data_IF_079964733661
#
_entry.id   IF_079964733661
#
_cell.length_a   1.000
_cell.length_b   1.000
_cell.length_c   1.000
_cell.angle_alpha   90.00
_cell.angle_beta   90.00
_cell.angle_gamma   90.00
#
_symmetry.space_group_name_H-M   'P 1'
#
loop_
_entity.id
_entity.type
_entity.pdbx_description
1 polymer ?
#
# COMPACT_ATOMS: atom_id res chain seq x y z
N UNK A 1 33.34 24.75 -50.99
CA UNK A 1 32.60 24.23 -50.33
C UNK A 1 31.30 23.02 -50.79
N UNK A 2 31.60 22.02 -50.26
CA UNK A 2 30.09 21.01 -50.20
C UNK A 2 30.75 20.68 -49.05
N UNK A 3 31.32 20.27 -48.32
CA UNK A 3 31.54 19.52 -46.99
C UNK A 3 30.94 19.56 -46.02
N UNK A 4 30.58 20.78 -45.32
CA UNK A 4 29.93 21.34 -44.84
C UNK A 4 27.68 21.28 -44.58
N UNK A 5 27.66 21.01 -45.84
CA UNK A 5 25.90 21.21 -46.20
C UNK A 5 25.96 19.05 -46.08
N UNK A 6 26.63 18.58 -46.20
CA UNK A 6 26.26 17.30 -45.73
C UNK A 6 26.41 16.52 -44.81
N UNK A 7 27.33 17.68 -43.57
CA UNK A 7 27.22 17.37 -41.92
C UNK A 7 26.33 17.43 -41.32
N UNK A 8 25.36 18.58 -42.05
CA UNK A 8 23.72 19.22 -41.01
C UNK A 8 23.33 18.37 -41.59
N UNK A 9 22.65 17.91 -43.57
CA UNK A 9 21.79 17.04 -43.24
C UNK A 9 21.67 15.65 -42.91
N UNK A 10 22.85 15.27 -42.43
CA UNK A 10 23.27 13.68 -41.70
C UNK A 10 22.48 13.84 -40.48
N UNK A 11 22.83 14.91 -39.72
CA UNK A 11 22.98 14.88 -38.55
C UNK A 11 21.32 15.71 -38.23
N UNK A 12 20.50 16.06 -38.92
CA UNK A 12 18.83 16.24 -39.30
C UNK A 12 18.12 14.92 -39.48
N UNK A 13 18.76 14.22 -40.53
CA UNK A 13 18.35 13.07 -41.27
C UNK A 13 18.15 11.88 -39.85
N UNK A 14 19.61 12.28 -39.02
CA UNK A 14 19.76 10.87 -37.65
C UNK A 14 18.47 11.46 -36.51
N UNK A 15 18.00 13.14 -36.45
CA UNK A 15 17.22 13.44 -35.31
C UNK A 15 16.24 12.72 -35.79
N UNK A 16 15.71 12.79 -37.10
CA UNK A 16 13.92 12.65 -37.26
C UNK A 16 14.02 10.72 -37.20
N UNK A 17 14.82 9.96 -37.67
CA UNK A 17 15.43 8.31 -37.83
C UNK A 17 14.58 7.85 -36.61
N UNK A 18 14.85 8.28 -35.58
CA UNK A 18 14.69 8.30 -33.89
C UNK A 18 13.38 8.05 -33.79
N UNK A 19 12.94 9.54 -34.06
CA UNK A 19 11.31 10.02 -33.29
C UNK A 19 10.20 8.90 -34.31
N UNK A 20 10.38 8.72 -35.69
CA UNK A 20 9.62 7.82 -36.48
C UNK A 20 9.47 6.61 -36.10
N UNK A 21 10.92 5.92 -35.59
CA UNK A 21 10.99 4.73 -35.05
C UNK A 21 10.32 4.65 -33.59
N UNK A 22 10.68 5.45 -32.66
CA UNK A 22 9.50 5.45 -31.54
C UNK A 22 8.24 5.51 -31.39
N UNK A 23 7.97 6.74 -32.48
CA UNK A 23 6.08 5.96 -32.63
C UNK A 23 5.89 4.97 -33.48
N UNK A 24 6.56 4.36 -34.08
CA UNK A 24 6.54 3.22 -34.65
C UNK A 24 6.33 1.88 -33.95
N UNK A 25 6.97 1.85 -32.83
CA UNK A 25 7.35 0.70 -31.67
C UNK A 25 6.59 1.22 -30.96
N UNK A 26 5.89 2.47 -30.24
CA UNK A 26 4.73 2.96 -29.37
C UNK A 26 3.26 2.42 -29.73
N UNK A 27 2.99 2.74 -31.46
CA UNK A 27 1.78 1.87 -32.08
C UNK A 27 1.69 0.42 -32.13
N UNK A 28 3.11 -0.42 -32.41
CA UNK A 28 2.96 -1.80 -32.34
C UNK A 28 2.87 -2.79 -31.34
N UNK A 29 3.42 -2.10 -29.81
CA UNK A 29 3.40 -2.11 -28.46
C UNK A 29 1.74 -2.45 -28.19
N UNK A 30 1.28 -1.04 -28.80
CA UNK A 30 -0.16 -0.64 -28.38
C UNK A 30 -0.68 -1.79 -28.73
N UNK A 31 -0.91 -2.23 -30.32
CA UNK A 31 -2.07 -2.61 -31.27
C UNK A 31 -1.65 -4.49 -30.74
N UNK A 32 -0.45 -4.47 -30.42
CA UNK A 32 0.01 -6.42 -29.87
C UNK A 32 -0.53 -6.39 -28.72
N UNK A 33 -0.83 -5.50 -27.43
CA UNK A 33 -1.18 -5.20 -26.79
C UNK A 33 -2.49 -5.17 -26.63
N UNK A 34 -3.52 -5.22 -27.56
CA UNK A 34 -4.41 -5.10 -27.96
C UNK A 34 -5.12 -6.12 -28.34
N UNK A 35 -4.61 -6.76 -29.51
CA UNK A 35 -4.57 -7.95 -30.00
C UNK A 35 -4.27 -9.21 -29.35
N UNK A 36 -3.34 -9.13 -27.88
CA UNK A 36 -2.99 -9.99 -27.02
C UNK A 36 -4.20 -10.33 -26.26
N UNK A 37 -4.63 -8.84 -25.87
CA UNK A 37 -5.72 -8.87 -24.81
C UNK A 37 -7.31 -9.36 -25.50
N UNK A 38 -7.37 -9.40 -27.23
CA UNK A 38 -8.72 -9.48 -27.71
C UNK A 38 -8.44 -11.06 -27.98
N UNK A 39 -7.56 -11.80 -28.05
CA UNK A 39 -7.49 -13.35 -28.07
C UNK A 39 -7.18 -13.66 -26.49
N UNK A 40 -6.83 -13.30 -25.23
CA UNK A 40 -7.23 -13.44 -23.87
C UNK A 40 -8.81 -13.53 -23.65
N UNK A 41 -9.31 -12.51 -23.87
CA UNK A 41 -10.71 -12.47 -23.35
C UNK A 41 -11.61 -13.18 -25.00
N UNK A 42 -11.19 -13.57 -26.20
CA UNK A 42 -11.79 -14.49 -26.66
C UNK A 42 -12.17 -16.26 -25.94
N UNK A 43 -10.76 -16.25 -25.66
CA UNK A 43 -10.02 -17.31 -25.03
C UNK A 43 -11.18 -17.98 -23.78
N UNK A 44 -10.94 -16.68 -22.91
CA UNK A 44 -12.32 -17.01 -21.83
C UNK A 44 -13.29 -16.73 -22.07
N UNK A 45 -14.03 -16.23 -23.21
CA UNK A 45 -15.59 -16.67 -23.65
C UNK A 45 -15.30 -18.06 -24.29
N UNK A 46 -14.68 -18.44 -24.97
CA UNK A 46 -14.49 -19.96 -25.40
C UNK A 46 -14.71 -20.99 -24.26
N UNK A 47 -13.72 -20.29 -23.02
CA UNK A 47 -13.89 -21.39 -22.22
C UNK A 47 -14.92 -21.38 -21.18
N UNK A 48 -15.58 -20.26 -21.32
CA UNK A 48 -17.01 -20.06 -20.53
C UNK A 48 -17.82 -20.41 -21.14
N UNK A 49 -17.77 -20.96 -23.03
CA UNK A 49 -18.52 -21.69 -23.42
C UNK A 49 -18.77 -23.25 -23.36
N UNK A 50 -17.49 -23.71 -23.44
CA UNK A 50 -17.22 -24.77 -22.96
C UNK A 50 -17.95 -25.04 -21.61
N UNK A 51 -17.51 -24.39 -20.76
CA UNK A 51 -17.97 -24.82 -19.07
C UNK A 51 -19.32 -24.50 -19.21
N UNK A 52 -20.40 -23.85 -19.80
CA UNK A 52 -21.68 -23.81 -19.97
C UNK A 52 -22.19 -24.94 -20.78
N UNK A 53 -21.70 -25.21 -21.85
CA UNK A 53 -21.44 -26.91 -22.40
C UNK A 53 -21.91 -27.90 -21.80
N UNK A 54 -20.46 -27.97 -20.84
CA UNK A 54 -20.39 -28.94 -20.23
C UNK A 54 -21.70 -28.78 -18.97
N UNK A 55 -21.76 -27.79 -18.27
CA UNK A 55 -23.64 -27.60 -17.65
C UNK A 55 -24.55 -27.90 -18.03
N UNK A 56 -25.03 -27.99 -19.53
CA UNK A 56 -25.91 -28.22 -19.86
C UNK A 56 -25.73 -29.74 -20.01
N UNK A 57 -24.55 -30.17 -20.90
CA UNK A 57 -25.17 -31.77 -21.01
C UNK A 57 -24.60 -32.53 -19.76
N UNK A 58 -24.65 -32.12 -18.38
CA UNK A 58 -24.24 -33.08 -17.52
C UNK A 58 -25.80 -32.48 -16.66
N UNK A 59 -26.65 -30.99 -16.90
CA UNK A 59 -28.25 -31.43 -16.59
C UNK A 59 -29.37 -31.92 -17.69
N UNK A 60 -28.81 -32.76 -18.93
CA UNK A 60 -29.57 -33.41 -19.58
C UNK A 60 -28.79 -34.78 -19.48
N UNK A 61 -28.10 -35.23 -19.05
CA UNK A 61 -27.94 -36.68 -18.40
C UNK A 61 -28.39 -37.14 -17.08
N UNK A 62 -28.72 -36.26 -16.30
CA UNK A 62 -29.61 -37.05 -15.27
C UNK A 62 -31.07 -37.14 -15.51
N UNK A 63 -32.01 -37.10 -16.37
CA UNK A 63 -33.74 -37.29 -16.76
C UNK A 63 -33.69 -38.54 -17.33
N UNK A 64 -33.50 -39.79 -16.04
CA UNK A 64 -34.44 -40.73 -16.02
C UNK A 64 -35.49 -41.51 -14.82
N UNK A 65 -36.21 -42.04 -15.17
CA UNK A 65 -37.49 -41.86 -13.73
C UNK A 65 -37.76 -43.22 -13.03
N UNK A 66 -37.87 -42.95 -11.58
CA UNK A 66 -38.83 -43.97 -11.31
C UNK A 66 -39.03 -43.72 -9.97
N UNK A 67 -39.94 -43.16 -9.67
CA UNK A 67 -41.48 -44.29 -8.13
C UNK A 67 -40.68 -43.53 -6.45
N UNK A 68 -41.09 -42.71 -6.30
CA UNK A 68 -41.72 -42.25 -5.12
C UNK A 68 -42.52 -40.91 -5.07
N UNK A 69 -43.85 -40.94 -5.81
CA UNK A 69 -44.48 -39.92 -5.28
C UNK A 69 -45.86 -40.39 -4.26
N UNK A 70 -45.14 -39.71 -3.50
CA UNK A 70 -45.99 -39.44 -1.86
C UNK A 70 -45.39 -38.94 -0.90
N UNK A 71 -45.00 -37.73 -0.80
CA UNK A 71 -44.35 -37.30 0.37
C UNK A 71 -44.36 -35.64 0.44
N UNK A 72 -43.88 -34.48 -0.77
CA UNK A 72 -43.80 -33.66 -0.88
C UNK A 72 -44.76 -32.81 -1.10
N UNK A 73 -45.95 -32.90 -0.57
CA UNK A 73 -47.01 -31.26 -0.55
C UNK A 73 -47.15 -30.50 0.76
N UNK A 74 -46.39 -30.73 1.47
CA UNK A 74 -46.39 -29.79 2.33
C UNK A 74 -44.47 -29.12 2.16
N UNK A 75 -44.60 -27.80 2.68
CA UNK A 75 -43.87 -27.00 2.68
C UNK A 75 -42.94 -26.24 1.53
N UNK A 76 -43.85 -25.82 0.69
CA UNK A 76 -43.29 -24.83 0.01
C UNK A 76 -44.05 -23.84 0.40
N UNK A 77 -42.84 -23.37 1.74
CA UNK A 77 -42.79 -21.94 2.62
C UNK A 77 -42.56 -21.21 1.42
N UNK A 78 -43.04 -20.33 1.45
CA UNK A 78 -42.71 -18.55 0.87
C UNK A 78 -41.33 -18.17 1.10
N UNK A 79 -39.99 -18.32 0.03
CA UNK A 79 -38.63 -17.38 0.39
C UNK A 79 -39.13 -16.16 0.30
N UNK A 80 -39.35 -15.64 1.73
CA UNK A 80 -39.25 -14.24 1.77
C UNK A 80 -38.47 -13.23 1.29
N UNK A 81 -38.65 -12.33 0.29
CA UNK A 81 -37.67 -11.72 0.00
C UNK A 81 -36.15 -11.50 1.03
N UNK A 82 -34.95 -11.47 1.06
CA UNK A 82 -33.92 -11.21 1.81
C UNK A 82 -34.32 -10.12 2.49
N UNK A 83 -34.80 -9.80 3.66
CA UNK A 83 -34.35 -9.00 4.59
C UNK A 83 -33.60 -7.85 4.45
N UNK A 84 -33.89 -6.96 4.04
CA UNK A 84 -33.40 -5.13 3.92
C UNK A 84 -32.04 -5.52 5.14
N UNK A 85 -30.79 -5.30 4.28
CA UNK A 85 -30.07 -4.69 5.63
C UNK A 85 -30.21 -3.61 6.71
N UNK A 86 -29.70 -3.64 7.85
CA UNK A 86 -29.95 -2.61 8.67
C UNK A 86 -28.95 -1.42 8.10
N UNK A 87 -29.05 0.00 8.26
CA UNK A 87 -28.46 0.77 8.72
C UNK A 87 -26.68 0.40 9.27
N UNK A 88 -25.34 0.95 8.04
CA UNK A 88 -24.25 0.37 8.93
C UNK A 88 -24.06 1.49 9.96
N UNK A 89 -23.96 1.12 11.03
CA UNK A 89 -23.87 1.99 12.34
C UNK A 89 -22.26 1.87 12.59
N UNK A 90 -21.46 2.74 13.37
CA UNK A 90 -20.38 3.07 13.78
C UNK A 90 -20.12 2.82 15.39
N UNK A 91 -19.55 2.35 15.91
CA UNK A 91 -19.05 2.03 17.60
C UNK A 91 -17.62 2.75 17.52
N UNK A 92 -17.97 3.64 17.91
CA UNK A 92 -16.64 4.89 18.69
C UNK A 92 -15.64 4.14 19.98
N UNK A 93 -14.48 4.88 20.16
CA UNK A 93 -13.59 4.53 21.08
C UNK A 93 -14.13 4.76 22.66
N UNK A 94 -15.41 4.94 22.76
CA UNK A 94 -15.87 5.20 24.18
C UNK A 94 -17.03 4.34 24.33
N UNK A 95 -17.60 3.85 23.03
CA UNK A 95 -18.34 2.70 23.07
C UNK A 95 -18.15 1.50 23.73
N UNK A 96 -19.36 0.37 23.83
CA UNK A 96 -19.24 -1.04 24.16
C UNK A 96 -19.99 -1.33 23.13
N UNK A 97 -20.01 -2.78 22.67
CA UNK A 97 -20.63 -3.53 22.20
C UNK A 97 -20.72 -4.67 22.46
N UNK A 98 -21.52 -6.07 22.35
CA UNK A 98 -21.49 -7.27 22.51
C UNK A 98 -21.84 -7.92 21.49
N UNK A 99 -21.28 -9.20 21.54
CA UNK A 99 -22.09 -9.92 20.22
C UNK A 99 -21.60 -10.94 20.24
N UNK A 100 -22.02 -12.30 20.08
CA UNK A 100 -22.47 -13.09 20.75
C UNK A 100 -21.66 -13.77 22.20
N UNK A 101 -21.78 -13.12 23.17
CA UNK A 101 -21.64 -12.96 24.37
C UNK A 101 -19.66 -12.76 24.69
N UNK A 102 -18.85 -12.43 23.68
CA UNK A 102 -17.89 -11.41 23.25
C UNK A 102 -17.87 -9.93 23.73
N UNK A 103 -17.75 -9.74 24.79
CA UNK A 103 -17.69 -7.66 25.12
C UNK A 103 -16.52 -6.76 24.05
N UNK A 104 -16.48 -6.21 23.51
CA UNK A 104 -15.76 -5.14 23.08
C UNK A 104 -15.97 -4.28 23.80
N UNK A 105 -14.72 -3.54 24.17
CA UNK A 105 -14.42 -2.47 24.79
C UNK A 105 -13.64 -1.74 23.69
N UNK A 106 -14.05 -0.30 23.33
CA UNK A 106 -13.49 0.73 22.40
C UNK A 106 -13.39 0.03 20.86
N UNK A 107 -14.94 -0.20 21.00
CA UNK A 107 -15.03 -1.08 19.53
C UNK A 107 -14.28 -0.57 18.08
N UNK A 108 -14.25 0.96 17.83
CA UNK A 108 -13.94 1.32 16.33
C UNK A 108 -14.25 0.40 15.47
N UNK A 109 -15.08 0.09 15.22
CA UNK A 109 -16.23 -0.62 14.06
C UNK A 109 -17.50 -0.69 13.65
N UNK A 110 -17.72 -1.16 12.65
CA UNK A 110 -19.21 -0.88 12.22
C UNK A 110 -20.25 -2.41 12.11
N UNK A 111 -21.23 -2.24 12.59
CA UNK A 111 -22.18 -3.65 12.33
C UNK A 111 -23.22 -2.79 11.87
N UNK A 112 -23.87 -4.17 10.75
CA UNK A 112 -25.33 -3.83 9.93
C UNK A 112 -25.58 -5.44 10.68
N UNK A 113 -26.84 -5.31 11.10
CA UNK A 113 -27.67 -6.85 10.07
C UNK A 113 -28.19 -6.92 8.82
N UNK A 114 -27.81 -8.39 8.60
CA UNK A 114 -27.60 -8.54 6.87
C UNK A 114 -26.92 -7.94 6.21
N UNK A 115 -27.27 -8.67 5.00
CA UNK A 115 -26.15 -8.25 3.70
C UNK A 115 -25.98 -7.05 3.34
N UNK A 116 -25.25 -6.22 3.32
CA UNK A 116 -25.09 -4.98 2.80
C UNK A 116 -24.98 -5.09 0.88
N UNK A 117 -25.31 -3.98 -0.10
CA UNK A 117 -25.25 -4.25 -1.36
C UNK A 117 -23.89 -3.76 -1.51
N UNK A 118 -23.20 -4.49 -2.36
CA UNK A 118 -21.98 -3.43 -3.46
C UNK A 118 -21.85 -2.48 -3.29
N UNK A 119 -21.08 -1.31 -2.97
CA UNK A 119 -19.89 -1.87 -2.16
C UNK A 119 -19.70 -2.76 -1.60
N UNK A 120 -20.74 -2.46 -0.40
CA UNK A 120 -20.97 -3.02 0.81
C UNK A 120 -20.15 -2.39 2.36
N UNK A 121 -19.35 -3.19 3.46
CA UNK A 121 -18.46 -2.66 4.21
C UNK A 121 -17.78 -4.02 4.76
N UNK A 122 -16.46 -4.55 4.13
CA UNK A 122 -15.81 -5.78 4.69
C UNK A 122 -15.66 -6.18 6.11
N UNK A 123 -15.32 -4.56 6.53
CA UNK A 123 -15.33 -5.19 8.27
C UNK A 123 -16.45 -4.94 9.05
N UNK A 124 -17.81 -4.65 8.23
CA UNK A 124 -18.90 -4.58 9.22
C UNK A 124 -19.52 -6.32 9.64
N UNK A 125 -19.85 -5.87 11.03
CA UNK A 125 -20.32 -7.21 12.34
C UNK A 125 -21.46 -7.33 11.70
N UNK A 126 -22.13 -8.34 11.37
CA UNK A 126 -23.26 -8.71 11.42
C UNK A 126 -23.58 -9.64 12.36
N UNK A 127 -23.97 -8.94 13.68
CA UNK A 127 -24.73 -9.72 14.82
C UNK A 127 -25.48 -11.06 14.79
N UNK A 128 -25.94 -11.15 13.71
CA UNK A 128 -27.40 -11.95 12.81
C UNK A 128 -26.59 -13.79 12.28
N UNK A 129 -25.12 -13.23 11.62
CA UNK A 129 -24.65 -14.71 11.41
C UNK A 129 -23.87 -15.24 12.96
N UNK A 130 -24.23 -16.70 12.37
CA UNK A 130 -23.93 -17.67 13.32
C UNK A 130 -22.10 -17.90 13.52
N UNK A 131 -21.95 -17.71 14.65
CA UNK A 131 -20.43 -17.60 15.80
C UNK A 131 -20.59 -19.15 16.29
N UNK A 132 -19.28 -19.66 15.88
CA UNK A 132 -18.70 -20.80 16.42
C UNK A 132 -17.94 -20.92 17.91
N UNK A 133 -16.77 -21.79 18.14
CA UNK A 133 -15.85 -21.46 18.83
C UNK A 133 -14.82 -20.93 17.81
N UNK A 134 -13.61 -20.25 18.78
CA UNK A 134 -12.50 -19.51 17.69
C UNK A 134 -11.95 -20.80 17.64
N UNK A 135 -11.72 -20.39 15.66
CA UNK A 135 -10.71 -21.10 14.99
C UNK A 135 -9.28 -21.32 15.74
N UNK A 136 -8.86 -22.20 15.46
CA UNK A 136 -7.15 -21.69 15.80
C UNK A 136 -6.21 -22.48 14.44
N UNK A 137 -4.89 -22.25 14.60
CA UNK A 137 -3.86 -22.80 13.43
C UNK A 137 -4.67 -22.96 11.84
N UNK A 138 -4.27 -23.77 11.19
CA UNK A 138 -4.69 -23.53 9.88
C UNK A 138 -6.20 -23.10 9.48
N UNK A 139 -7.19 -23.70 10.53
CA UNK A 139 -8.70 -22.90 10.31
C UNK A 139 -8.73 -21.84 10.43
N UNK A 140 -8.32 -20.86 11.25
CA UNK A 140 -7.98 -19.77 11.51
C UNK A 140 -7.44 -18.91 10.67
N UNK A 141 -7.01 -19.36 9.07
CA UNK A 141 -6.11 -18.88 8.14
C UNK A 141 -7.06 -17.76 7.50
N UNK A 142 -7.09 -16.60 6.72
CA UNK A 142 -8.05 -16.03 5.95
C UNK A 142 -7.67 -15.82 4.52
N UNK A 143 -8.51 -15.89 3.69
CA UNK A 143 -7.88 -15.51 2.81
C UNK A 143 -7.78 -13.78 1.84
N UNK A 144 -7.03 -13.61 1.02
CA UNK A 144 -7.15 -12.28 0.50
C UNK A 144 -8.10 -11.00 0.67
N UNK A 145 -7.99 -10.20 1.01
CA UNK A 145 -9.28 -9.37 0.96
C UNK A 145 -10.71 -10.12 1.57
N UNK A 146 -10.47 -10.73 2.94
CA UNK A 146 -11.74 -11.25 3.70
C UNK A 146 -12.40 -9.65 3.94
N UNK A 147 -14.06 -10.75 4.14
CA UNK A 147 -14.96 -9.28 4.44
C UNK A 147 -15.37 -10.61 5.88
N UNK A 148 -15.67 -10.26 6.69
CA UNK A 148 -16.37 -10.35 7.94
C UNK A 148 -18.00 -11.36 7.54
N UNK A 149 -18.64 -10.89 6.70
CA UNK A 149 -19.60 -12.11 5.55
C UNK A 149 -19.63 -12.67 5.52
N UNK A 150 -18.32 -13.47 5.02
CA UNK A 150 -17.53 -14.46 4.21
C UNK A 150 -16.47 -15.56 5.14
N UNK A 151 -16.67 -14.57 6.53
CA UNK A 151 -15.91 -15.73 7.26
C UNK A 151 -16.81 -16.90 7.62
N UNK A 152 -16.28 -17.98 7.57
CA UNK A 152 -16.44 -19.39 8.64
C UNK A 152 -16.77 -18.86 10.02
N UNK A 153 -18.02 -19.89 10.32
CA UNK A 153 -18.26 -19.72 12.01
C UNK A 153 -17.35 -19.33 13.15
N UNK A 154 -16.19 -20.38 13.12
CA UNK A 154 -15.19 -20.19 13.97
C UNK A 154 -13.94 -19.01 13.13
N UNK A 155 -14.10 -19.07 12.17
CA UNK A 155 -13.26 -17.36 11.91
C UNK A 155 -13.81 -16.13 12.41
N UNK A 156 -15.40 -16.31 12.29
CA UNK A 156 -15.71 -14.76 13.20
C UNK A 156 -15.51 -15.24 14.96
N UNK A 157 -15.36 -16.60 15.14
CA UNK A 157 -15.15 -16.39 16.52
C UNK A 157 -13.91 -16.04 16.96
N UNK A 158 -12.71 -16.36 16.31
CA UNK A 158 -11.86 -16.15 16.33
C UNK A 158 -11.38 -14.45 16.19
N UNK A 159 -12.39 -13.68 15.28
CA UNK A 159 -12.29 -11.96 15.05
C UNK A 159 -13.09 -11.25 16.18
N UNK A 160 -13.67 -12.04 16.75
CA UNK A 160 -15.01 -11.55 18.33
C UNK A 160 -13.87 -11.74 19.14
N UNK A 161 -13.41 -12.91 19.51
CA UNK A 161 -12.31 -13.12 20.54
C UNK A 161 -11.21 -12.38 20.18
N UNK A 162 -10.69 -12.08 19.32
CA UNK A 162 -9.49 -10.72 19.04
C UNK A 162 -9.85 -9.48 19.67
N UNK A 163 -10.58 -8.94 18.73
CA UNK A 163 -11.85 -7.38 19.36
C UNK A 163 -11.97 -7.48 20.68
N UNK A 164 -12.34 -8.55 21.60
CA UNK A 164 -12.85 -9.01 22.67
C UNK A 164 -11.39 -8.61 23.71
N UNK A 165 -10.45 -9.18 23.22
CA UNK A 165 -9.05 -9.17 23.78
C UNK A 165 -8.35 -7.77 23.90
N UNK A 166 -8.65 -7.12 22.89
CA UNK A 166 -8.18 -5.79 22.95
C UNK A 166 -7.34 -5.68 21.51
N UNK A 167 -7.23 -6.68 20.72
CA UNK A 167 -6.62 -6.25 19.13
C UNK A 167 -5.10 -6.89 19.55
N UNK A 168 -5.35 -7.44 20.20
CA UNK A 168 -3.47 -7.64 21.01
C UNK A 168 -3.39 -9.53 21.22
N UNK A 169 -2.09 -9.75 20.76
CA UNK A 169 -1.68 -11.03 20.59
C UNK A 169 -0.36 -11.20 21.80
N UNK A 170 -0.34 -12.13 22.36
CA UNK A 170 1.26 -12.59 23.20
C UNK A 170 2.18 -13.32 22.50
N UNK A 171 1.62 -13.40 21.13
CA UNK A 171 2.87 -14.03 19.65
C UNK A 171 1.90 -13.46 18.41
N UNK A 172 2.54 -12.50 18.15
CA UNK A 172 1.98 -11.62 16.76
C UNK A 172 2.89 -11.73 15.57
N UNK A 173 3.31 -12.64 15.55
CA UNK A 173 3.83 -13.74 14.61
C UNK A 173 2.82 -14.63 14.46
N UNK A 174 1.55 -15.22 14.85
CA UNK A 174 1.01 -16.39 14.44
C UNK A 174 -0.02 -15.97 14.16
N UNK A 175 -1.02 -14.37 14.66
CA UNK A 175 -1.74 -13.78 14.27
C UNK A 175 -2.09 -13.93 12.51
N UNK A 176 -2.83 -14.17 11.61
CA UNK A 176 -3.39 -13.99 10.53
C UNK A 176 -3.36 -12.47 10.00
N UNK A 177 -2.77 -11.78 9.46
CA UNK A 177 -2.95 -10.16 9.03
C UNK A 177 -4.38 -10.07 8.86
N UNK A 178 -4.99 -11.10 8.20
CA UNK A 178 -6.14 -10.79 7.68
C UNK A 178 -7.47 -10.21 8.44
N UNK A 179 -7.09 -10.40 9.77
CA UNK A 179 -8.34 -9.89 11.10
C UNK A 179 -7.81 -8.74 11.59
N UNK A 180 -6.48 -8.41 10.90
CA UNK A 180 -5.79 -7.22 11.08
C UNK A 180 -6.35 -6.11 9.86
N UNK A 181 -6.45 -6.76 8.79
CA UNK A 181 -6.75 -5.25 7.96
C UNK A 181 -8.26 -5.72 7.95
N UNK A 182 -9.00 -6.36 8.13
CA UNK A 182 -10.37 -6.79 8.28
C UNK A 182 -11.35 -5.71 9.50
N UNK A 183 -10.32 -5.27 10.55
CA UNK A 183 -10.41 -4.13 11.24
C UNK A 183 -10.07 -3.09 10.84
N UNK A 184 -8.40 -3.20 10.18
CA UNK A 184 -8.48 -1.63 9.39
C UNK A 184 -9.29 -1.20 8.27
N UNK A 185 -9.78 -1.82 7.54
CA UNK A 185 -10.81 -1.42 6.60
C UNK A 185 -11.78 -0.44 7.06
N UNK A 186 -12.00 -0.81 8.08
CA UNK A 186 -13.41 0.16 9.33
C UNK A 186 -12.46 0.95 9.69
N UNK A 187 -11.65 1.15 10.08
CA UNK A 187 -10.91 2.75 10.26
C UNK A 187 -10.50 3.09 8.72
N UNK A 188 -10.05 2.91 8.26
CA UNK A 188 -9.63 3.37 6.66
C UNK A 188 -11.05 4.55 5.97
N UNK A 189 -12.07 3.67 6.14
CA UNK A 189 -13.30 4.28 6.11
C UNK A 189 -13.99 5.14 6.68
N UNK A 190 -14.04 5.22 7.68
CA UNK A 190 -13.78 6.14 9.00
C UNK A 190 -13.53 7.51 8.72
N UNK A 191 -12.59 7.42 8.90
CA UNK A 191 -10.58 8.72 8.95
C UNK A 191 -10.93 9.20 6.88
N UNK A 192 -11.40 8.38 6.25
CA UNK A 192 -11.41 8.88 4.90
C UNK A 192 -12.46 9.61 4.11
N UNK A 193 -13.58 8.54 4.29
CA UNK A 193 -15.21 9.09 4.41
C UNK A 193 -15.95 10.13 4.99
N UNK A 194 -15.73 10.05 6.34
CA UNK A 194 -16.08 10.42 7.21
C UNK A 194 -15.65 11.52 8.01
N UNK A 195 -14.36 11.40 7.52
CA UNK A 195 -13.46 12.43 8.35
C UNK A 195 -13.75 12.58 9.61
N UNK A 196 -13.74 11.15 10.61
CA UNK A 196 -13.40 11.62 11.78
C UNK A 196 -12.32 12.35 12.55
N UNK A 197 -12.22 13.02 13.39
CA UNK A 197 -11.03 13.89 13.65
C UNK A 197 -10.39 13.15 14.86
N UNK A 198 -11.34 12.36 15.65
CA UNK A 198 -11.04 11.06 16.97
C UNK A 198 -9.58 10.73 16.76
N UNK A 199 -8.42 11.35 17.52
CA UNK A 199 -7.06 10.58 17.12
C UNK A 199 -6.69 9.36 17.79
N UNK A 200 -7.61 9.07 18.91
CA UNK A 200 -7.77 7.59 19.10
C UNK A 200 -7.73 6.55 17.88
N UNK A 201 -8.38 6.96 16.54
CA UNK A 201 -8.32 5.96 15.44
C UNK A 201 -7.10 5.82 14.44
N UNK A 202 -6.45 7.00 14.41
CA UNK A 202 -5.34 7.02 14.41
C UNK A 202 -3.84 6.52 15.27
N UNK A 203 -4.26 6.46 16.39
CA UNK A 203 -3.67 6.26 17.56
C UNK A 203 -3.59 4.53 17.49
N UNK A 204 -4.82 3.89 17.45
CA UNK A 204 -5.14 2.16 17.19
C UNK A 204 -4.70 2.34 16.05
N UNK A 205 -4.34 2.51 15.26
CA UNK A 205 -3.58 2.40 13.62
C UNK A 205 -2.05 1.95 14.31
N UNK A 206 -1.46 3.00 14.68
CA UNK A 206 -0.07 3.47 15.39
C UNK A 206 0.16 1.97 16.49
N UNK A 207 -0.57 1.90 16.90
CA UNK A 207 -0.25 0.92 18.15
C UNK A 207 -0.06 -0.43 17.23
N UNK A 208 -1.60 -0.61 16.63
CA UNK A 208 -1.64 -2.24 15.32
C UNK A 208 -0.11 -2.25 14.83
N UNK A 209 0.30 -1.18 14.35
CA UNK A 209 1.71 -1.58 13.50
C UNK A 209 3.01 -1.42 14.61
N UNK A 210 2.89 -0.94 15.66
CA UNK A 210 3.88 -1.39 16.34
C UNK A 210 4.09 -2.81 16.93
N UNK A 211 2.65 -3.16 17.26
CA UNK A 211 2.59 -4.37 17.61
C UNK A 211 2.80 -5.83 16.56
N UNK A 212 1.95 -5.55 15.25
CA UNK A 212 2.18 -6.63 14.28
C UNK A 212 3.29 -6.42 13.68
N UNK A 213 3.88 -5.08 13.38
CA UNK A 213 5.10 -4.22 12.26
C UNK A 213 5.99 -5.33 12.11
N UNK A 214 6.70 -5.93 13.52
CA UNK A 214 8.11 -6.25 13.39
C UNK A 214 7.84 -7.86 12.85
N UNK A 215 6.66 -8.55 13.66
CA UNK A 215 6.30 -9.97 13.26
C UNK A 215 6.11 -10.48 11.59
N UNK A 216 5.43 -8.81 10.96
CA UNK A 216 5.07 -9.47 10.19
C UNK A 216 5.85 -9.56 8.98
N UNK A 217 5.49 -10.63 8.09
CA UNK A 217 6.54 -11.48 6.89
C UNK A 217 6.05 -10.69 5.75
N UNK A 218 4.98 -9.67 5.54
CA UNK A 218 4.52 -9.48 4.19
C UNK A 218 5.04 -7.43 4.73
N UNK A 219 5.33 -6.75 3.64
CA UNK A 219 4.92 -5.65 3.76
C UNK A 219 4.00 -4.68 3.73
N UNK A 220 3.01 -5.16 3.03
CA UNK A 220 1.71 -4.59 3.02
C UNK A 220 0.82 -4.01 4.28
N UNK A 221 1.43 -4.79 5.75
CA UNK A 221 0.62 -3.84 7.02
C UNK A 221 1.10 -2.09 6.97
N UNK A 222 2.83 -2.98 7.11
CA UNK A 222 4.04 -1.19 7.10
C UNK A 222 3.21 -0.16 6.37
N UNK A 223 3.32 -0.76 4.33
CA UNK A 223 2.77 0.15 3.53
C UNK A 223 1.31 0.62 3.57
N UNK A 224 0.31 -0.08 3.90
CA UNK A 224 -1.20 1.07 3.92
C UNK A 224 -1.19 1.45 4.92
N UNK A 225 -0.50 0.68 6.73
CA UNK A 225 -1.04 1.72 7.58
C UNK A 225 0.01 3.12 7.48
N UNK A 226 0.92 3.33 7.18
CA UNK A 226 1.83 4.66 7.27
C UNK A 226 1.27 5.49 6.48
N UNK A 227 0.88 4.97 5.07
CA UNK A 227 0.76 5.43 3.81
C UNK A 227 -1.03 6.18 4.41
N UNK A 228 -1.81 5.46 5.06
CA UNK A 228 -3.21 6.37 5.75
C UNK A 228 -2.77 7.19 6.39
N UNK A 229 -1.73 6.61 7.66
CA UNK A 229 -1.00 7.94 8.78
C UNK A 229 -0.81 8.94 8.27
N UNK A 230 0.15 8.91 6.95
CA UNK A 230 0.66 10.14 6.19
C UNK A 230 -0.61 10.87 5.58
N UNK A 231 -1.15 10.56 4.98
CA UNK A 231 -1.88 10.93 3.93
C UNK A 231 -3.23 11.65 4.94
N UNK A 232 -3.89 11.00 5.55
CA UNK A 232 -4.51 11.60 6.43
C UNK A 232 -4.29 12.99 7.56
N UNK A 233 -2.88 13.08 8.07
CA UNK A 233 -2.27 13.36 9.19
C UNK A 233 -1.99 14.75 8.55
N UNK A 234 -1.61 14.82 7.27
CA UNK A 234 -1.02 15.91 5.89
C UNK A 234 -2.92 16.34 6.12
N UNK A 235 -4.14 15.70 5.37
CA UNK A 235 -5.61 16.45 5.59
C UNK A 235 -5.73 17.56 6.87
N UNK A 236 -4.86 16.90 7.84
CA UNK A 236 -4.79 17.86 9.55
C UNK A 236 -4.24 18.53 9.56
N UNK A 237 -3.21 19.04 8.55
CA UNK A 237 -2.69 20.38 8.66
C UNK A 237 -1.20 20.11 8.68
N UNK A 238 -0.14 21.18 7.85
CA UNK A 238 1.11 21.55 8.21
C UNK A 238 1.58 20.75 9.35
N UNK A 239 1.20 21.73 10.37
CA UNK A 239 1.81 21.66 11.72
C UNK A 239 1.47 20.08 12.56
N UNK A 240 -0.17 20.12 12.34
CA UNK A 240 -0.10 18.73 12.97
C UNK A 240 0.65 17.11 12.09
N UNK A 241 0.79 17.45 10.84
CA UNK A 241 1.75 16.35 9.93
C UNK A 241 3.11 16.11 10.94
N UNK A 242 3.85 17.51 11.00
CA UNK A 242 5.02 17.93 11.10
C UNK A 242 5.35 17.35 12.28
N UNK A 243 4.40 16.83 13.49
CA UNK A 243 4.69 16.54 14.30
C UNK A 243 4.99 15.25 15.11
N UNK A 244 4.43 14.42 13.65
CA UNK A 244 4.05 12.89 13.86
C UNK A 244 4.94 12.23 12.62
N UNK A 245 4.74 13.20 11.48
CA UNK A 245 6.26 12.17 10.29
C UNK A 245 7.17 11.96 10.26
N UNK A 246 7.41 12.32 11.38
CA UNK A 246 9.73 12.34 11.39
C UNK A 246 10.18 11.07 12.29
N UNK A 247 8.81 10.25 13.21
CA UNK A 247 9.12 9.42 13.51
C UNK A 247 8.32 8.00 12.87
N UNK A 248 7.31 8.06 11.67
CA UNK A 248 6.62 7.22 10.72
C UNK A 248 7.85 7.26 9.14
N UNK A 249 8.64 8.56 9.37
CA UNK A 249 9.95 7.52 8.76
C UNK A 249 11.06 6.89 8.59
N UNK A 250 11.52 6.94 9.74
CA UNK A 250 12.20 5.56 10.04
C UNK A 250 11.55 4.00 10.35
N UNK A 251 9.64 4.27 10.49
CA UNK A 251 9.12 2.89 10.30
C UNK A 251 9.04 2.38 9.35
N UNK A 252 9.54 3.21 7.99
CA UNK A 252 9.21 2.29 6.66
C UNK A 252 10.25 1.76 6.04
N UNK A 253 11.57 2.39 7.18
CA UNK A 253 12.93 1.56 6.46
C UNK A 253 13.47 1.53 5.06
N UNK A 254 14.04 0.72 5.05
CA UNK A 254 14.88 1.77 3.56
C UNK A 254 13.91 1.87 2.54
N UNK A 255 12.08 1.60 2.32
CA UNK A 255 11.84 2.11 0.93
C UNK A 255 10.23 2.77 1.79
N UNK A 256 10.15 3.76 1.17
CA UNK A 256 9.14 4.44 1.62
C UNK A 256 8.47 5.14 0.10
N UNK A 257 6.80 4.78 -0.11
CA UNK A 257 6.37 5.13 -0.90
C UNK A 257 6.64 6.35 -1.32
N UNK A 258 6.13 6.43 -3.18
CA UNK A 258 6.92 7.92 -3.82
C UNK A 258 5.60 8.68 -3.47
N UNK A 259 4.45 8.59 -3.07
CA UNK A 259 3.46 9.32 -2.35
C UNK A 259 3.88 10.03 -1.37
N UNK A 260 4.39 9.18 -0.31
CA UNK A 260 5.04 10.05 0.89
C UNK A 260 5.48 10.79 0.98
N UNK A 261 7.13 10.51 0.49
CA UNK A 261 7.90 11.46 -0.16
C UNK A 261 7.32 12.71 -0.25
N UNK A 262 6.54 12.86 -1.43
CA UNK A 262 6.01 14.11 -1.72
C UNK A 262 5.26 15.30 -0.46
N UNK A 263 4.83 14.48 -0.10
CA UNK A 263 3.92 14.79 1.44
C UNK A 263 4.94 15.15 2.32
N UNK A 264 5.82 14.90 2.77
CA UNK A 264 6.68 15.39 3.20
C UNK A 264 7.92 16.31 2.44
N UNK A 265 7.90 16.01 1.56
CA UNK A 265 8.61 17.56 0.76
C UNK A 265 7.94 18.86 1.08
N UNK A 266 6.47 18.18 0.34
CA UNK A 266 5.68 19.74 0.88
C UNK A 266 5.36 19.99 1.97
N UNK A 267 5.38 19.45 2.72
CA UNK A 267 5.15 19.71 4.49
C UNK A 267 6.37 20.99 4.56
N UNK A 268 7.34 20.12 4.58
CA UNK A 268 8.92 21.29 4.65
C UNK A 268 8.91 22.21 4.12
N UNK A 269 8.30 22.34 2.84
CA UNK A 269 8.38 23.52 1.68
C UNK A 269 7.25 24.27 2.51
N UNK A 270 5.92 24.08 3.03
CA UNK A 270 5.49 24.78 3.40
C UNK A 270 5.60 25.29 4.33
N UNK A 271 6.72 24.90 5.21
CA UNK A 271 7.30 25.45 6.36
C UNK A 271 8.42 26.17 6.11
N UNK A 272 9.10 26.40 5.26
CA UNK A 272 9.78 26.85 4.97
C UNK A 272 11.34 25.89 5.29
N UNK A 273 10.96 25.43 6.00
CA UNK A 273 12.10 24.35 6.48
C UNK A 273 13.13 23.49 5.49
N UNK A 274 15.01 23.47 6.02
CA UNK A 274 15.75 22.72 4.77
C UNK A 274 15.06 21.33 5.25
N UNK A 275 15.41 20.60 4.17
CA UNK A 275 15.27 19.20 4.08
C UNK A 275 16.76 18.58 4.87
N UNK A 276 16.39 17.71 5.72
CA UNK A 276 17.31 17.08 6.40
C UNK A 276 17.92 15.90 6.01
N UNK A 277 19.38 15.21 6.20
CA UNK A 277 19.68 14.32 5.73
C UNK A 277 18.86 12.62 5.35
N UNK A 278 18.39 13.09 6.81
CA UNK A 278 17.06 11.57 7.10
C UNK A 278 16.10 11.75 6.01
N UNK A 279 15.63 12.67 5.62
CA UNK A 279 14.78 13.19 4.45
C UNK A 279 15.19 12.44 3.04
N UNK A 280 16.46 13.26 3.21
CA UNK A 280 17.30 13.30 1.95
C UNK A 280 17.76 12.08 1.44
N UNK A 281 18.10 10.63 2.73
CA UNK A 281 18.21 9.41 2.32
C UNK A 281 17.32 8.70 1.72
N UNK A 282 15.93 8.96 1.87
CA UNK A 282 14.80 8.15 1.30
C UNK A 282 14.56 8.80 0.10
N UNK A 283 14.40 10.21 -0.38
CA UNK A 283 14.78 10.76 -1.52
C UNK A 283 15.83 9.93 -2.32
N UNK A 284 16.90 10.38 -2.70
CA UNK A 284 18.63 10.26 -2.96
C UNK A 284 18.22 8.73 -4.26
N UNK A 285 17.77 7.37 -3.20
CA UNK A 285 17.59 6.31 -4.39
C UNK A 285 16.36 6.66 -5.56
N UNK A 286 15.58 7.55 -5.39
CA UNK A 286 14.51 7.69 -6.38
C UNK A 286 15.05 8.99 -7.71
N UNK A 287 15.78 9.54 -7.47
CA UNK A 287 16.53 9.88 -8.45
C UNK A 287 17.07 9.99 -9.75
N UNK A 288 16.49 10.27 -10.70
CA UNK A 288 16.91 9.60 -12.27
C UNK A 288 18.56 9.52 -12.11
N UNK A 289 19.17 10.44 -11.85
CA UNK A 289 20.73 10.78 -11.93
C UNK A 289 20.97 9.77 -10.45
N UNK A 290 20.57 9.61 -9.52
CA UNK A 290 21.01 8.44 -8.82
C UNK A 290 21.87 6.97 -8.63
N UNK A 291 22.53 6.36 -8.83
CA UNK A 291 23.15 4.98 -9.28
C UNK A 291 22.30 4.06 -7.98
N UNK A 292 22.35 3.19 -8.77
CA UNK A 292 21.53 1.56 -8.29
C UNK A 292 22.94 1.06 -7.77
N UNK A 293 23.29 0.62 -6.54
CA UNK A 293 24.06 -0.36 -6.17
C UNK A 293 24.56 -1.31 -5.06
N UNK A 294 24.93 -2.83 -5.06
CA UNK A 294 24.96 -3.19 -4.19
C UNK A 294 25.46 -3.08 -2.80
N UNK A 295 26.46 -2.28 -3.36
CA UNK A 295 27.32 -1.39 -2.63
C UNK A 295 26.49 -1.09 -1.39
N UNK A 296 25.40 -0.84 -1.95
CA UNK A 296 24.04 0.43 -0.83
C UNK A 296 24.09 -1.00 0.58
N UNK A 297 23.27 -2.40 -0.27
CA UNK A 297 22.75 -2.69 0.65
C UNK A 297 23.89 -3.56 1.02
N UNK A 298 25.17 -3.74 0.60
CA UNK A 298 25.97 -4.66 1.20
C UNK A 298 26.58 -3.99 2.51
N UNK A 299 27.07 -2.63 2.51
CA UNK A 299 27.55 -1.86 3.34
C UNK A 299 26.84 -1.26 4.58
N UNK A 300 25.80 -1.48 4.25
CA UNK A 300 24.30 -1.04 5.61
C UNK A 300 24.58 0.14 5.61
N UNK A 301 24.95 0.18 7.53
CA UNK A 301 25.67 1.10 8.44
C UNK A 301 26.42 1.73 8.21
N UNK A 302 27.33 1.63 7.55
CA UNK A 302 28.57 2.38 6.67
C UNK A 302 28.05 3.32 5.90
N UNK A 303 27.41 3.08 4.92
CA UNK A 303 26.90 3.65 3.77
C UNK A 303 26.18 4.45 4.68
N UNK A 304 25.33 4.42 5.24
CA UNK A 304 23.99 5.43 6.18
C UNK A 304 25.20 6.63 6.58
N UNK A 305 26.20 6.32 8.01
CA UNK A 305 26.65 7.26 8.21
C UNK A 305 27.69 7.62 6.96
N UNK A 306 28.25 7.41 6.13
CA UNK A 306 29.27 8.49 5.24
C UNK A 306 28.01 9.33 4.38
N UNK A 307 26.84 8.86 4.52
CA UNK A 307 25.83 9.81 3.44
C UNK A 307 25.69 10.91 4.29
N UNK A 308 25.35 10.33 5.81
CA UNK A 308 24.97 11.74 6.70
C UNK A 308 26.21 12.94 6.59
N UNK A 309 27.80 11.62 7.03
CA UNK A 309 28.35 12.90 6.76
C UNK A 309 28.57 13.54 5.26
N UNK A 310 28.90 13.18 4.43
CA UNK A 310 28.76 13.46 3.08
C UNK A 310 27.76 14.91 2.89
N UNK A 311 26.23 14.85 3.30
CA UNK A 311 25.69 15.17 3.19
C UNK A 311 25.50 16.82 3.84
N UNK A 312 25.84 16.85 5.21
CA UNK A 312 26.11 17.47 5.87
C UNK A 312 27.95 18.41 5.70
N UNK A 313 28.66 17.74 5.26
CA UNK A 313 29.75 18.43 4.63
C UNK A 313 29.23 19.66 3.29
N UNK A 314 28.07 18.74 2.50
CA UNK A 314 27.65 19.30 1.46
C UNK A 314 26.72 20.26 1.34
N UNK A 315 26.24 20.37 2.10
CA UNK A 315 24.76 20.77 2.70
C UNK A 315 24.75 21.74 4.28
N UNK A 316 25.23 22.10 4.88
CA UNK A 316 25.58 22.55 6.33
C UNK A 316 24.00 22.93 7.03
N UNK A 317 23.43 22.62 7.34
CA UNK A 317 21.78 23.23 8.03
C UNK A 317 20.98 22.50 7.58
N UNK A 318 21.25 21.54 6.20
CA UNK A 318 20.25 20.87 5.36
C UNK A 318 19.99 22.16 4.04
N UNK A 319 18.84 21.23 2.77
CA UNK A 319 18.59 21.51 1.46
C UNK A 319 17.40 22.33 1.70
N UNK A 320 17.58 23.85 1.21
CA UNK A 320 16.69 24.26 0.99
C UNK A 320 15.73 24.26 -0.07
N UNK A 321 13.90 23.65 0.18
CA UNK A 321 13.30 23.39 -1.04
C UNK A 321 12.85 24.52 -1.73
N UNK A 322 12.79 24.13 -3.05
CA UNK A 322 11.62 25.22 -4.20
C UNK A 322 10.37 24.19 -4.52
N UNK A 323 9.50 24.77 -5.06
CA UNK A 323 8.46 23.62 -5.48
C UNK A 323 8.42 24.42 -7.21
N UNK A 324 7.92 23.56 -7.69
CA UNK A 324 7.39 24.01 -9.31
C UNK A 324 5.92 24.61 -9.30
N UNK A 325 6.06 25.66 -9.81
CA UNK A 325 4.79 26.63 -10.16
C UNK A 325 3.73 25.59 -10.34
N UNK A 326 3.65 24.53 -11.20
CA UNK A 326 2.34 23.51 -11.19
C UNK A 326 2.43 22.50 -9.93
N UNK A 327 1.50 22.33 -8.87
CA UNK A 327 0.97 21.67 -8.15
C UNK A 327 1.29 20.03 -8.41
N UNK A 328 0.91 19.20 -7.63
CA UNK A 328 1.15 17.95 -7.68
C UNK A 328 -0.22 17.10 -7.09
N UNK A 329 -0.89 16.39 -7.84
CA UNK A 329 -1.96 15.78 -6.84
C UNK A 329 -1.18 14.47 -6.25
N UNK A 330 -1.07 14.23 -4.92
CA UNK A 330 -1.22 13.05 -4.42
C UNK A 330 -2.33 11.94 -3.98
N UNK A 331 -2.14 10.71 -4.60
CA UNK A 331 -3.74 10.01 -4.66
C UNK A 331 -3.14 9.09 -3.60
N UNK A 332 -4.42 8.63 -2.67
CA UNK A 332 -4.36 7.66 -1.38
C UNK A 332 -5.21 6.60 -2.18
N UNK A 333 -4.43 4.87 -2.05
CA UNK A 333 -4.92 4.32 -2.23
C UNK A 333 -5.19 3.05 -1.42
N UNK A 334 -6.71 2.86 -1.05
CA UNK A 334 -7.05 2.43 0.04
C UNK A 334 -6.72 0.97 0.06
N UNK A 335 -6.43 0.26 1.26
CA UNK A 335 -6.01 -1.21 1.25
C UNK A 335 -7.59 -2.26 0.79
N UNK A 336 -8.96 -1.38 1.03
CA UNK A 336 -10.19 -1.48 1.57
C UNK A 336 -10.55 -1.90 -0.50
N UNK A 337 -10.67 -2.86 -1.03
CA UNK A 337 -11.31 -2.80 -2.37
C UNK A 337 -12.50 -2.20 -2.24
N UNK A 338 -13.75 -2.69 -1.20
CA UNK A 338 -14.90 -1.89 -0.90
C UNK A 338 -14.83 -0.58 -0.85
N UNK A 339 -13.90 0.13 -0.61
CA UNK A 339 -13.73 1.36 -0.22
C UNK A 339 -13.18 1.94 -1.39
N UNK A 340 -12.55 1.40 -2.61
CA UNK A 340 -12.23 1.98 -4.01
C UNK A 340 -13.41 2.06 -4.36
N UNK A 341 -13.89 0.98 -5.20
CA UNK A 341 -15.45 1.33 -5.39
C UNK A 341 -16.62 2.25 -4.99
N UNK A 342 -16.93 1.73 -3.68
CA UNK A 342 -17.41 3.66 -2.95
C UNK A 342 -16.81 4.45 -3.39
N UNK A 343 -15.88 4.86 -2.97
CA UNK A 343 -15.55 6.26 -3.62
C UNK A 343 -15.75 6.52 -5.05
N UNK A 344 -15.57 5.98 -6.10
CA UNK A 344 -15.64 5.69 -7.41
C UNK A 344 -17.51 6.06 -7.42
N UNK A 345 -18.38 5.50 -6.75
CA UNK A 345 -19.70 5.92 -6.55
C UNK A 345 -20.06 6.37 -6.16
N UNK A 346 -19.55 6.87 -4.99
CA UNK A 346 -19.84 8.41 -4.67
C UNK A 346 -19.26 9.59 -5.26
N UNK A 347 -18.47 9.33 -6.40
CA UNK A 347 -17.96 10.54 -6.85
C UNK A 347 -16.82 11.33 -6.07
N UNK A 348 -16.50 10.37 -4.99
CA UNK A 348 -15.44 11.21 -4.18
C UNK A 348 -13.75 11.15 -5.00
N UNK A 349 -13.13 12.19 -4.33
CA UNK A 349 -11.69 11.64 -4.82
C UNK A 349 -10.88 11.66 -3.45
N UNK A 350 -9.86 10.82 -3.49
CA UNK A 350 -8.68 10.43 -2.34
C UNK A 350 -7.55 10.76 -2.94
N UNK A 351 -7.28 12.47 -3.49
CA UNK A 351 -6.48 12.77 -3.96
C UNK A 351 -6.39 14.59 -3.23
N UNK A 352 -4.90 14.82 -2.94
CA UNK A 352 -5.10 16.49 -2.73
C UNK A 352 -3.77 16.76 -3.34
N UNK A 353 -4.21 18.04 -3.64
CA UNK A 353 -3.17 19.02 -4.30
C UNK A 353 -2.42 19.45 -3.53
N UNK A 354 -1.16 19.33 -4.01
CA UNK A 354 -0.12 19.99 -2.70
C UNK A 354 1.27 20.98 -3.54
N UNK A 355 2.10 21.11 -2.92
CA UNK A 355 3.32 21.77 -3.66
C UNK A 355 4.11 20.72 -4.44
N UNK A 356 4.38 21.05 -5.32
CA UNK A 356 4.98 20.04 -6.28
C UNK A 356 6.85 20.13 -5.93
N UNK A 357 7.26 19.84 -4.91
CA UNK A 357 8.91 20.48 -4.64
C UNK A 357 9.47 19.08 -5.76
N UNK A 358 8.95 17.95 -5.88
CA UNK A 358 9.87 16.95 -6.62
C UNK A 358 9.89 16.84 -8.67
N UNK A 359 9.02 18.20 -9.54
CA UNK A 359 8.80 18.73 -10.47
C UNK A 359 9.95 19.32 -10.80
N UNK A 360 10.92 19.93 -9.52
CA UNK A 360 12.03 20.86 -10.33
C UNK A 360 13.15 19.85 -9.81
N UNK A 361 13.32 19.11 -10.88
CA UNK A 361 14.39 17.77 -10.57
C UNK A 361 15.88 18.23 -10.97
N UNK A 362 16.17 19.53 -11.07
CA UNK A 362 17.60 20.01 -11.25
C UNK A 362 18.16 20.26 -9.81
N UNK A 363 16.91 20.44 -8.70
CA UNK A 363 17.82 20.90 -7.19
C UNK A 363 18.31 20.04 -6.57
N UNK A 364 17.61 18.53 -7.03
CA UNK A 364 18.59 17.38 -6.55
C UNK A 364 19.31 17.03 -7.07
N UNK A 365 20.32 17.52 -8.31
CA UNK A 365 21.49 17.26 -9.21
C UNK A 365 22.46 16.83 -7.57
N UNK A 366 22.59 18.16 -6.86
CA UNK A 366 23.78 17.91 -5.32
C UNK A 366 23.29 16.41 -4.39
N UNK A 367 22.35 15.97 -4.59
CA UNK A 367 22.20 15.02 -3.84
C UNK A 367 22.45 13.68 -4.48
N UNK A 368 21.95 13.67 -5.60
CA UNK A 368 22.44 12.69 -6.56
C UNK A 368 23.98 12.41 -6.46
N UNK A 369 24.92 13.36 -6.70
CA UNK A 369 26.03 13.46 -6.90
C UNK A 369 26.90 13.10 -5.22
N UNK A 370 26.08 13.58 -4.55
CA UNK A 370 26.59 13.05 -2.55
C UNK A 370 26.09 11.21 -3.16
N UNK A 371 24.78 10.97 -3.42
CA UNK A 371 24.58 9.59 -3.14
C UNK A 371 26.09 8.26 -3.98
N UNK A 372 26.15 9.06 -5.32
CA UNK A 372 26.69 8.52 -6.07
C UNK A 372 28.55 8.42 -5.30
N UNK A 373 28.84 9.46 -5.32
CA UNK A 373 30.28 9.31 -3.96
C UNK A 373 30.34 8.51 -3.34
N UNK A 374 29.32 8.44 -2.56
CA UNK A 374 29.24 7.18 -1.22
C UNK A 374 29.38 5.90 -1.88
N UNK A 375 28.89 5.98 -2.98
CA UNK A 375 29.33 4.77 -3.72
C UNK A 375 30.83 4.46 -4.17
N UNK A 376 31.06 5.24 -4.55
CA UNK A 376 32.41 5.04 -5.48
C UNK A 376 32.83 4.92 -4.84
N UNK A 377 33.21 5.61 -3.45
CA UNK A 377 34.19 5.84 -1.86
C UNK A 377 34.16 4.37 -1.92
N UNK A 378 32.91 3.47 -0.83
CA UNK A 378 32.73 2.34 -0.22
C UNK A 378 33.32 1.68 -1.59
N UNK A 379 32.98 1.79 -2.73
CA UNK A 379 33.41 0.53 -3.79
C UNK A 379 34.80 0.68 -4.01
N UNK A 380 35.66 1.51 -3.94
CA UNK A 380 36.91 2.05 -3.68
C UNK A 380 37.70 1.08 -2.54
N UNK A 381 36.82 1.32 -1.43
CA UNK A 381 37.33 0.83 -0.27
C UNK A 381 37.54 -0.70 -0.07
N UNK A 382 36.26 -1.28 -0.93
CA UNK A 382 36.35 -2.38 -0.78
C UNK A 382 37.16 -3.58 -1.49
N UNK A 383 37.43 -2.80 -3.02
CA UNK A 383 38.45 -2.86 -4.19
C UNK A 383 39.96 -2.92 -2.89
N UNK A 384 40.01 -2.01 -2.55
CA UNK A 384 41.62 -1.76 -1.85
C UNK A 384 41.63 -3.02 -1.05
N UNK A 385 40.51 -3.53 -0.43
CA UNK A 385 40.61 -4.80 0.37
C UNK A 385 40.66 -5.90 0.42
N UNK A 386 40.30 -6.25 -0.76
CA UNK A 386 40.02 -7.63 -1.24
C UNK A 386 41.95 -7.96 -2.08
N UNK A 387 42.51 -6.87 -2.26
CA UNK A 387 43.65 -6.60 -2.93
C UNK A 387 44.61 -6.89 -1.60
N UNK A 388 44.36 -6.45 -0.69
CA UNK A 388 45.54 -6.65 0.64
C UNK A 388 44.94 -8.48 1.40
N UNK A 389 45.39 -9.43 1.13
CA UNK A 389 45.42 -10.35 2.15
C UNK A 389 46.13 -9.86 3.75
N UNK A 390 45.13 -8.94 4.23
CA UNK A 390 45.45 -8.95 5.99
C UNK A 390 44.32 -8.51 6.48
N UNK A 391 44.02 -8.86 7.62
CA UNK A 391 43.04 -8.24 8.59
C UNK A 391 42.05 -6.93 8.42
N UNK A 392 40.87 -7.28 8.56
CA UNK A 392 40.21 -5.57 7.92
C UNK A 392 40.67 -4.50 9.59
N UNK A 393 41.29 -3.34 8.98
CA UNK A 393 41.64 -2.36 9.76
C UNK A 393 40.78 -1.39 10.05
N UNK A 394 39.56 -1.75 11.52
CA UNK A 394 38.88 -1.24 11.64
C UNK A 394 38.90 -0.10 11.53
N UNK A 395 40.03 0.41 12.69
CA UNK A 395 40.97 1.63 12.37
C UNK A 395 41.03 2.77 11.53
N UNK A 396 41.28 1.96 10.01
CA UNK A 396 41.51 2.51 8.46
C UNK A 396 40.44 3.03 8.01
N UNK A 397 39.29 2.09 8.55
CA UNK A 397 37.51 2.85 7.73
C UNK A 397 36.57 3.95 8.95
N UNK A 398 37.04 3.38 10.77
CA UNK A 398 36.98 4.88 11.36
C UNK A 398 37.80 6.24 10.62
N UNK A 399 38.87 6.16 10.68
CA UNK A 399 39.77 7.10 9.97
C UNK A 399 39.22 8.31 8.61
N UNK A 400 38.60 7.08 7.95
CA UNK A 400 37.77 7.34 6.81
C UNK A 400 36.29 7.55 6.93
N UNK A 401 35.68 7.80 7.86
CA UNK A 401 34.29 7.52 8.33
C UNK A 401 34.09 9.03 9.42
N UNK A 402 35.94 9.55 10.10
CA UNK A 402 35.99 10.70 10.03
C UNK A 402 36.11 11.82 9.78
#
# INVERSE_FOLDING_TARGET
MPWMFATILAAVLWYFGDFVAALAGFTFGWILGFVIRFFMRREREQNDRKRRSKRSANERTERQPSAQRSATRRERQLVRPPKKADPLQWFGPSEKIKVHGYSIERPMLYSSNGRLPWPGEPSAIDPSLPVARPARGEAARLGYYSSFEYLTLGQRGAYLEWLAEGRRDDDPAERDLGYVFLFFYGLERRILLVRDPDPRLRQEIVELLEHYGPSARSRSLRTYFLELLHFSSYLEGTEVYREVWPKWLTAHGAKLDGEVVKLVLANLFERGEPMHWTVAWHLAPRLEKSRKSVVVTRSGEKFWKLFEQRFEEALPGGMTLQAAKRPVWVEYRAASSSLLALVSDLNRDLRIRIPNVMGLHSQFNKLADIWNGCIDDLSGFSRALAHKTASPDEKALEAFLK
#
